data_IF_868239494064
#
_entry.id   IF_868239494064
#
_cell.length_a   1.000
_cell.length_b   1.000
_cell.length_c   1.000
_cell.angle_alpha   90.00
_cell.angle_beta   90.00
_cell.angle_gamma   90.00
#
_symmetry.space_group_name_H-M   'P 1'
#
loop_
_entity.id
_entity.type
_entity.pdbx_description
1 polymer ?
#
# COMPACT_ATOMS: atom_id res chain seq x y z
N UNK A 1 15.60 72.21 -59.92
CA UNK A 1 14.47 72.88 -59.80
C UNK A 1 14.89 72.95 -58.37
N UNK A 2 15.49 74.30 -57.96
CA UNK A 2 15.63 74.39 -56.28
C UNK A 2 14.12 74.81 -56.13
N UNK A 3 14.19 74.34 -54.58
CA UNK A 3 13.50 75.45 -53.92
C UNK A 3 12.88 74.59 -52.65
N UNK A 4 13.90 74.52 -51.57
CA UNK A 4 14.07 75.68 -50.28
C UNK A 4 12.98 74.87 -49.01
N UNK A 5 13.74 74.99 -48.05
CA UNK A 5 12.72 75.11 -46.58
C UNK A 5 12.01 75.56 -46.14
N UNK A 6 11.00 75.46 -45.16
CA UNK A 6 10.18 76.07 -44.36
C UNK A 6 10.24 75.43 -43.24
N UNK A 7 10.67 76.06 -42.40
CA UNK A 7 10.52 75.45 -41.14
C UNK A 7 9.44 76.23 -40.64
N UNK A 8 8.47 76.00 -39.87
CA UNK A 8 7.80 76.63 -39.02
C UNK A 8 6.89 75.46 -37.56
N UNK A 9 7.37 75.64 -36.88
CA UNK A 9 7.01 75.97 -35.11
C UNK A 9 6.53 74.51 -34.87
N UNK A 10 7.22 74.06 -33.39
CA UNK A 10 6.45 74.08 -32.24
C UNK A 10 4.80 74.73 -32.18
N UNK A 11 4.45 73.71 -31.38
CA UNK A 11 3.06 74.38 -30.56
C UNK A 11 2.62 72.56 -30.20
N UNK A 12 2.98 72.62 -28.79
CA UNK A 12 2.13 71.42 -27.79
C UNK A 12 1.14 70.47 -28.26
N UNK A 13 0.50 69.98 -28.02
CA UNK A 13 0.06 69.41 -26.40
C UNK A 13 -0.21 68.10 -26.08
N UNK A 14 -0.02 67.21 -25.23
CA UNK A 14 -0.90 66.07 -24.63
C UNK A 14 -0.23 64.60 -25.28
N UNK A 15 1.29 64.06 -24.40
CA UNK A 15 1.75 63.28 -24.39
C UNK A 15 1.00 62.25 -23.89
N UNK A 16 0.71 60.92 -23.96
CA UNK A 16 0.73 59.67 -23.51
C UNK A 16 -0.84 59.06 -22.80
N UNK A 17 -1.43 58.75 -23.99
CA UNK A 17 -2.60 57.97 -23.27
C UNK A 17 -2.05 56.98 -22.34
N UNK A 18 -2.59 56.80 -21.12
CA UNK A 18 -2.30 55.94 -19.43
C UNK A 18 -2.16 54.31 -20.05
N UNK A 19 -1.25 53.81 -19.83
CA UNK A 19 -1.35 52.54 -19.74
C UNK A 19 -2.49 52.06 -18.79
N UNK A 20 -3.58 50.96 -18.92
CA UNK A 20 -4.36 50.35 -17.96
C UNK A 20 -3.86 50.23 -16.80
N UNK A 21 -3.98 51.26 -15.69
CA UNK A 21 -3.83 50.43 -14.48
C UNK A 21 -4.25 49.29 -13.98
N UNK A 22 -3.15 48.39 -13.98
CA UNK A 22 -3.24 46.81 -13.63
C UNK A 22 -3.38 47.23 -12.38
N UNK A 23 -4.20 47.68 -11.44
CA UNK A 23 -3.92 47.21 -9.73
C UNK A 23 -2.99 46.23 -9.49
N UNK A 24 -1.96 46.82 -8.83
CA UNK A 24 -1.05 45.48 -8.65
C UNK A 24 -1.68 45.17 -6.98
N UNK A 25 -3.15 44.28 -7.11
CA UNK A 25 -2.59 43.58 -6.29
C UNK A 25 -1.77 42.33 -5.80
N UNK A 26 -0.81 42.51 -5.22
CA UNK A 26 0.86 42.33 -4.92
C UNK A 26 -0.06 41.08 -4.22
N UNK A 27 -0.62 40.08 -4.37
CA UNK A 27 -0.88 39.82 -2.79
C UNK A 27 0.09 38.13 -3.80
N UNK A 28 1.13 37.97 -2.90
CA UNK A 28 2.35 36.71 -2.69
C UNK A 28 1.44 35.83 -3.58
N UNK A 29 2.33 35.22 -4.21
CA UNK A 29 2.40 33.91 -5.28
C UNK A 29 1.66 33.04 -3.64
N UNK A 30 0.49 31.86 -4.03
CA UNK A 30 0.35 31.05 -3.18
C UNK A 30 1.48 30.35 -3.03
N UNK A 31 2.40 30.26 -1.30
CA UNK A 31 3.41 29.38 -1.45
C UNK A 31 2.72 28.04 -1.67
N UNK A 32 2.85 27.16 -2.62
CA UNK A 32 2.37 26.44 -3.74
C UNK A 32 2.86 24.80 -2.63
N UNK A 33 2.23 25.07 -1.55
CA UNK A 33 1.69 23.86 -0.54
C UNK A 33 1.52 22.86 -1.99
N UNK A 34 2.51 22.17 -2.34
CA UNK A 34 2.22 20.61 -2.50
C UNK A 34 1.55 19.40 -1.23
N UNK A 35 0.12 19.77 -1.48
CA UNK A 35 -0.05 18.79 -0.68
C UNK A 35 -0.19 17.40 -1.31
N UNK A 36 1.01 16.60 -0.09
CA UNK A 36 1.44 15.44 -0.42
C UNK A 36 0.30 14.47 -0.64
N UNK A 37 -1.09 15.18 0.55
CA UNK A 37 -2.16 14.16 0.59
C UNK A 37 -3.51 15.28 -0.07
N UNK A 38 -4.86 14.17 -0.37
CA UNK A 38 -4.93 12.91 -0.53
C UNK A 38 -4.09 12.44 -1.81
N UNK A 39 -4.07 11.04 -2.10
CA UNK A 39 -3.24 10.52 -3.04
C UNK A 39 -4.09 10.66 -4.16
N UNK A 40 -3.98 10.92 -5.13
CA UNK A 40 -4.33 10.56 -6.39
C UNK A 40 -5.37 9.36 -6.94
N UNK A 41 -6.47 8.82 -7.05
CA UNK A 41 -6.66 8.19 -7.80
C UNK A 41 -6.23 6.83 -8.49
N UNK A 42 -4.86 7.38 -9.38
CA UNK A 42 -4.08 6.65 -9.69
C UNK A 42 -2.92 5.86 -9.46
N UNK A 43 -2.35 6.87 -8.11
CA UNK A 43 -1.71 6.70 -7.23
C UNK A 43 -2.50 5.27 -5.86
N UNK A 44 -3.58 5.30 -5.94
CA UNK A 44 -4.57 4.65 -5.40
C UNK A 44 -4.62 3.12 -6.04
N UNK A 45 -4.88 3.49 -7.26
CA UNK A 45 -4.93 1.61 -8.04
C UNK A 45 -3.48 1.08 -8.41
N UNK A 46 -2.56 2.25 -8.76
CA UNK A 46 -0.84 1.88 -8.25
C UNK A 46 -0.56 0.70 -7.28
N UNK A 47 -1.03 1.40 -5.71
CA UNK A 47 -1.12 0.95 -4.90
C UNK A 47 -1.97 -0.71 -4.68
N UNK A 48 -3.02 -0.48 -5.16
CA UNK A 48 -3.94 -1.92 -5.13
C UNK A 48 -3.09 -2.96 -5.88
N UNK A 49 -2.81 -2.22 -7.30
CA UNK A 49 -1.86 -3.11 -8.06
C UNK A 49 -0.47 -3.74 -7.62
N UNK A 50 -0.45 -3.14 -6.70
CA UNK A 50 1.46 -3.54 -5.70
C UNK A 50 1.10 -4.84 -4.60
N UNK A 51 -0.10 -4.19 -3.81
CA UNK A 51 -0.66 -5.35 -3.21
C UNK A 51 -1.04 -6.64 -3.74
N UNK A 52 -1.59 -6.45 -4.99
CA UNK A 52 -2.03 -7.72 -5.36
C UNK A 52 -0.94 -8.80 -5.98
N UNK A 53 -0.11 -8.08 -6.74
CA UNK A 53 1.05 -8.59 -7.17
C UNK A 53 2.27 -9.42 -5.77
N UNK A 54 2.19 -8.34 -4.58
CA UNK A 54 2.63 -8.95 -3.32
C UNK A 54 2.15 -10.00 -2.70
N UNK A 55 0.47 -10.28 -2.45
CA UNK A 55 0.03 -11.65 -1.99
C UNK A 55 -0.20 -12.70 -3.31
N UNK A 56 -0.43 -12.46 -4.39
CA UNK A 56 -0.02 -13.63 -5.22
C UNK A 56 0.97 -14.19 -5.30
N UNK A 57 1.86 -13.07 -5.72
CA UNK A 57 3.43 -13.64 -6.01
C UNK A 57 4.32 -14.62 -4.69
N UNK A 58 5.10 -15.07 -4.85
CA UNK A 58 5.85 -15.90 -3.95
C UNK A 58 7.01 -15.10 -3.45
N UNK A 59 7.02 -14.61 -2.33
CA UNK A 59 7.95 -13.73 -1.63
C UNK A 59 7.95 -13.98 -0.29
N UNK A 60 8.71 -13.21 0.79
CA UNK A 60 9.10 -13.37 1.93
C UNK A 60 7.84 -13.81 2.80
N UNK A 61 6.82 -12.88 2.46
CA UNK A 61 5.80 -13.13 3.50
C UNK A 61 5.37 -14.60 2.91
N UNK A 62 5.36 -14.91 1.32
CA UNK A 62 4.29 -16.10 0.99
C UNK A 62 4.93 -17.14 1.78
N UNK A 63 6.51 -17.47 2.10
CA UNK A 63 7.08 -17.98 2.82
C UNK A 63 6.57 -18.95 4.39
N UNK A 64 6.10 -17.86 4.22
CA UNK A 64 5.16 -17.81 6.06
C UNK A 64 4.06 -17.76 5.90
N UNK A 65 3.41 -17.38 5.37
CA UNK A 65 1.54 -17.36 5.17
C UNK A 65 1.07 -18.15 3.90
N UNK A 66 1.85 -18.59 2.92
CA UNK A 66 1.69 -18.50 1.53
C UNK A 66 1.14 -17.89 0.40
N UNK A 67 0.81 -17.77 -0.78
CA UNK A 67 -0.26 -16.89 -1.03
C UNK A 67 -1.10 -16.79 -1.20
N UNK A 68 -1.69 -16.05 -2.16
CA UNK A 68 -3.28 -15.98 -2.78
C UNK A 68 -3.57 -16.58 -3.50
N UNK A 69 -5.23 -17.00 -4.09
CA UNK A 69 -5.13 -16.68 -5.45
C UNK A 69 -5.32 -15.19 -5.81
N UNK A 70 -5.96 -15.05 -7.00
CA UNK A 70 -6.16 -13.72 -7.84
C UNK A 70 -7.23 -13.10 -7.68
N UNK A 71 -8.10 -13.75 -7.54
CA UNK A 71 -9.79 -13.34 -7.13
C UNK A 71 -9.76 -12.88 -6.02
N UNK A 72 -9.56 -13.33 -4.52
CA UNK A 72 -9.20 -12.98 -3.17
C UNK A 72 -8.21 -12.02 -3.33
N UNK A 73 -6.69 -12.04 -3.51
CA UNK A 73 -6.00 -11.55 -3.95
C UNK A 73 -6.48 -9.91 -3.69
N UNK A 74 -7.48 -9.49 -5.04
CA UNK A 74 -8.13 -8.05 -6.27
C UNK A 74 -8.56 -7.56 -4.76
N UNK A 75 -9.84 -8.54 -4.11
CA UNK A 75 -10.73 -7.99 -3.27
C UNK A 75 -10.12 -7.83 -1.76
N UNK A 76 -8.97 -8.45 -1.51
CA UNK A 76 -8.40 -8.03 -0.24
C UNK A 76 -7.33 -6.76 -0.30
N UNK A 77 -7.05 -6.41 -1.81
CA UNK A 77 -6.26 -5.38 -1.62
C UNK A 77 -6.89 -4.04 -2.00
N UNK A 78 -8.13 -4.06 -2.51
CA UNK A 78 -9.01 -2.90 -2.91
C UNK A 78 -9.46 -2.72 -0.93
N UNK A 79 -10.01 -3.71 -0.52
CA UNK A 79 -10.14 -3.80 1.03
C UNK A 79 -9.48 -3.00 1.88
N UNK A 80 -7.62 -3.90 2.00
CA UNK A 80 -6.81 -3.04 2.17
C UNK A 80 -6.66 -1.39 2.24
N UNK A 81 -6.41 -1.23 0.88
CA UNK A 81 -6.15 0.32 0.23
C UNK A 81 -7.08 1.30 0.79
N UNK A 82 -8.92 0.44 0.60
CA UNK A 82 -9.71 1.34 0.56
C UNK A 82 -9.98 1.90 2.73
N UNK A 83 -9.70 1.11 3.51
CA UNK A 83 -9.74 1.04 4.90
C UNK A 83 -8.19 1.59 5.35
N UNK A 84 -7.45 1.65 5.07
CA UNK A 84 -6.15 2.81 5.09
C UNK A 84 -6.10 3.76 4.70
N UNK A 85 -6.74 4.52 3.73
CA UNK A 85 -7.61 5.69 2.49
C UNK A 85 -8.07 6.56 3.93
N UNK A 86 -9.31 5.31 4.20
CA UNK A 86 -10.27 6.25 5.17
C UNK A 86 -9.52 6.58 6.47
N UNK A 87 -8.73 5.74 6.93
CA UNK A 87 -8.02 5.73 8.64
C UNK A 87 -7.08 6.95 8.77
N UNK A 88 -6.02 7.16 7.48
CA UNK A 88 -5.67 8.12 7.37
C UNK A 88 -6.36 9.47 6.71
N UNK A 89 -7.35 9.41 5.69
CA UNK A 89 -8.64 10.29 6.08
C UNK A 89 -9.22 11.13 7.52
N UNK A 90 -9.11 10.31 8.25
CA UNK A 90 -9.79 10.97 9.12
C UNK A 90 -8.50 11.16 10.07
N UNK A 91 -7.59 11.07 9.99
CA UNK A 91 -6.18 11.70 10.71
C UNK A 91 -5.83 13.10 10.23
N UNK A 92 -6.54 13.04 8.63
CA UNK A 92 -6.32 14.35 8.17
C UNK A 92 -6.90 15.90 9.14
N UNK A 93 -6.29 16.58 9.41
CA UNK A 93 -6.49 17.94 10.18
C UNK A 93 -7.16 18.64 8.95
N UNK A 94 -8.03 19.49 9.28
CA UNK A 94 -8.98 20.58 7.65
C UNK A 94 -8.18 21.30 7.43
N UNK A 95 -6.74 22.21 8.78
CA UNK A 95 -6.03 22.83 8.55
C UNK A 95 -4.49 22.67 7.69
N UNK A 96 -4.69 21.65 7.09
CA UNK A 96 -3.09 21.55 6.59
C UNK A 96 -2.37 20.81 7.88
N UNK A 97 -2.81 19.65 8.47
CA UNK A 97 -1.64 18.31 8.72
C UNK A 97 -0.91 18.15 8.15
N UNK A 98 0.46 17.87 8.38
CA UNK A 98 1.55 17.53 7.63
C UNK A 98 1.16 16.56 6.49
N UNK A 99 0.50 16.69 5.41
CA UNK A 99 0.35 15.37 4.33
C UNK A 99 1.49 14.13 4.68
N UNK A 100 2.71 14.29 5.06
CA UNK A 100 3.79 13.18 5.17
C UNK A 100 3.08 12.43 6.01
N UNK A 101 2.70 13.29 7.44
CA UNK A 101 2.29 12.38 8.78
C UNK A 101 1.21 11.42 8.31
N UNK A 102 0.54 12.36 7.11
CA UNK A 102 -1.07 11.10 6.97
C UNK A 102 0.14 9.86 6.51
N UNK A 103 0.62 10.41 5.40
CA UNK A 103 1.34 9.29 4.24
C UNK A 103 1.57 8.37 5.11
N UNK A 104 2.37 8.48 6.44
CA UNK A 104 2.36 7.69 6.90
C UNK A 104 1.96 6.88 7.97
N UNK A 105 0.56 6.84 8.41
CA UNK A 105 -0.39 6.73 9.11
C UNK A 105 -0.64 6.16 8.00
N UNK A 106 -1.32 5.94 6.42
CA UNK A 106 -1.48 5.62 5.12
C UNK A 106 -0.46 3.94 5.36
N UNK A 107 0.79 4.64 4.85
CA UNK A 107 1.66 3.42 4.62
C UNK A 107 1.50 2.41 5.78
N UNK A 108 1.80 2.60 7.10
CA UNK A 108 1.36 2.10 8.36
C UNK A 108 0.06 1.03 8.15
N UNK A 109 -1.11 1.23 8.10
CA UNK A 109 -2.05 0.99 7.69
C UNK A 109 -2.28 0.10 6.44
N UNK A 110 -1.89 -0.15 5.79
CA UNK A 110 -1.41 -0.77 4.39
C UNK A 110 -0.63 -2.10 5.09
N UNK A 111 0.29 -1.37 5.56
CA UNK A 111 1.19 -2.60 5.78
C UNK A 111 0.56 -3.85 7.09
N UNK A 112 0.28 -2.95 7.93
CA UNK A 112 -0.76 -3.70 9.05
C UNK A 112 -2.04 -4.76 8.63
N UNK A 113 -2.94 -4.21 7.86
CA UNK A 113 -3.95 -4.92 7.03
C UNK A 113 -3.41 -6.24 6.17
N UNK A 114 -2.62 -5.93 5.56
CA UNK A 114 -1.48 -6.81 4.40
C UNK A 114 -1.27 -8.17 5.52
N UNK A 115 -0.61 -7.96 6.37
CA UNK A 115 0.03 -8.64 7.60
C UNK A 115 -1.60 -9.90 8.27
N UNK A 116 -2.33 -8.71 8.46
CA UNK A 116 -3.46 -9.67 9.13
C UNK A 116 -4.20 -9.90 8.43
N UNK A 117 -4.51 -9.74 6.93
CA UNK A 117 -5.14 -10.75 5.89
C UNK A 117 -4.39 -12.04 5.64
N UNK A 118 -3.06 -12.32 5.29
CA UNK A 118 -2.14 -13.21 5.66
C UNK A 118 -1.95 -14.33 6.13
N UNK A 119 -2.30 -13.52 7.67
CA UNK A 119 -2.25 -14.07 9.41
C UNK A 119 -3.96 -14.75 9.48
N UNK A 120 -4.82 -14.04 9.30
CA UNK A 120 -6.51 -14.68 9.35
C UNK A 120 -6.73 -16.17 7.95
N UNK A 121 -5.53 -16.14 7.23
CA UNK A 121 -5.78 -17.15 6.61
C UNK A 121 -5.90 -18.85 7.36
N UNK A 122 -6.78 -19.36 7.22
CA UNK A 122 -6.40 -20.78 7.79
C UNK A 122 -5.25 -21.55 6.94
N UNK A 123 -4.27 -21.71 7.53
CA UNK A 123 -3.47 -22.08 7.23
C UNK A 123 -3.92 -23.62 6.88
N UNK A 124 -3.65 -24.44 5.98
CA UNK A 124 -3.90 -25.84 6.44
C UNK A 124 -3.55 -26.81 7.50
N UNK A 125 -2.46 -26.28 7.69
CA UNK A 125 -1.66 -26.93 9.05
C UNK A 125 -1.25 -26.45 10.40
N UNK A 126 -3.11 -25.51 10.88
CA UNK A 126 -3.52 -25.12 12.06
C UNK A 126 -5.31 -25.57 12.41
N UNK A 127 -5.67 -26.35 11.75
CA UNK A 127 -7.16 -26.43 12.02
C UNK A 127 -7.53 -28.44 12.49
N UNK A 128 -6.66 -28.82 13.84
CA UNK A 128 -6.74 -30.14 13.76
C UNK A 128 -5.95 -30.69 15.01
N UNK A 129 -6.63 -30.13 16.19
CA UNK A 129 -6.24 -30.96 17.48
C UNK A 129 -7.18 -29.73 18.33
N UNK A 130 -8.48 -30.03 18.40
CA UNK A 130 -8.90 -29.42 20.05
C UNK A 130 -9.50 -30.91 20.04
N UNK A 131 -8.54 -31.70 21.01
CA UNK A 131 -9.17 -32.78 21.53
C UNK A 131 -9.69 -32.19 23.06
N UNK A 132 -10.52 -32.24 23.10
CA UNK A 132 -11.63 -32.66 24.74
C UNK A 132 -12.47 -33.94 24.53
N UNK A 133 -11.91 -34.59 25.24
CA UNK A 133 -12.58 -35.52 26.05
C UNK A 133 -13.89 -35.70 26.47
N UNK A 134 -14.53 -37.35 25.51
CA UNK A 134 -15.60 -37.98 26.76
C UNK A 134 -15.23 -39.37 26.21
N UNK A 135 -15.00 -39.68 27.51
CA UNK A 135 -14.83 -41.58 27.26
C UNK A 135 -15.94 -41.75 27.94
N UNK A 136 -16.02 -43.22 26.84
CA UNK A 136 -17.17 -44.47 27.87
C UNK A 136 -15.89 -45.76 27.39
N UNK A 137 -15.90 -45.91 28.38
CA UNK A 137 -15.71 -47.89 28.80
C UNK A 137 -15.75 -49.07 28.26
N UNK A 138 -15.25 -49.67 28.31
CA UNK A 138 -14.65 -50.93 27.82
C UNK A 138 -15.43 -52.18 27.94
N UNK A 139 -14.77 -53.05 26.79
CA UNK A 139 -15.47 -54.42 26.58
C UNK A 139 -14.06 -55.55 26.32
N UNK A 140 -14.20 -56.28 27.08
CA UNK A 140 -13.19 -57.41 27.08
C UNK A 140 -13.65 -58.45 26.25
N UNK A 141 -12.41 -58.88 25.17
CA UNK A 141 -12.62 -60.56 24.98
C UNK A 141 -10.86 -60.96 24.50
N UNK A 142 -10.42 -61.57 25.04
CA UNK A 142 -8.91 -61.94 24.51
C UNK A 142 -8.42 -63.00 23.31
N UNK A 143 -7.51 -63.30 23.63
CA UNK A 143 -6.73 -63.10 21.58
C UNK A 143 -6.40 -65.07 21.64
N UNK A 144 -5.92 -65.52 20.27
CA UNK A 144 -4.11 -64.89 20.00
C UNK A 144 -3.74 -65.20 18.62
N UNK A 145 -2.48 -65.69 18.37
CA UNK A 145 -2.12 -65.85 16.83
C UNK A 145 -1.43 -64.80 16.27
N UNK A 146 -0.33 -64.89 15.62
CA UNK A 146 1.02 -65.14 15.89
C UNK A 146 2.16 -64.36 15.29
N UNK A 147 3.33 -64.49 15.56
CA UNK A 147 4.63 -64.98 14.77
C UNK A 147 4.57 -64.01 13.49
N UNK A 148 6.15 -62.95 13.22
CA UNK A 148 7.70 -63.16 14.12
C UNK A 148 8.49 -62.07 13.18
N UNK A 149 9.58 -62.47 14.11
CA UNK A 149 10.86 -61.93 13.64
C UNK A 149 10.94 -60.15 13.13
N UNK A 150 11.52 -59.18 13.78
CA UNK A 150 13.38 -59.49 13.97
C UNK A 150 14.10 -59.12 12.64
N UNK A 151 14.68 -58.32 12.36
CA UNK A 151 15.83 -57.20 13.28
C UNK A 151 16.86 -56.51 12.33
N UNK A 152 17.91 -55.57 12.83
CA UNK A 152 18.21 -54.89 12.54
C UNK A 152 18.67 -54.31 11.54
N UNK A 153 20.03 -53.23 10.77
CA UNK A 153 20.95 -53.20 10.90
C UNK A 153 21.20 -51.78 10.39
N UNK A 154 22.10 -51.21 11.74
CA UNK A 154 23.48 -49.76 11.51
C UNK A 154 23.90 -50.35 10.63
N UNK A 155 24.46 -49.02 9.63
CA UNK A 155 25.57 -49.12 9.18
C UNK A 155 25.55 -47.36 9.14
N UNK A 156 26.80 -46.40 10.06
CA UNK A 156 27.24 -45.28 9.60
C UNK A 156 28.65 -45.86 8.64
N UNK A 157 28.97 -45.09 7.43
CA UNK A 157 30.40 -44.55 7.31
C UNK A 157 30.47 -43.10 6.88
N UNK A 158 31.25 -42.35 7.57
CA UNK A 158 32.04 -41.54 7.05
C UNK A 158 33.36 -41.80 6.16
N UNK A 159 33.77 -41.24 4.92
CA UNK A 159 35.14 -40.86 5.00
C UNK A 159 35.86 -39.44 4.06
N UNK A 160 36.31 -39.04 4.48
CA UNK A 160 37.36 -37.91 4.01
C UNK A 160 37.66 -38.29 2.51
N UNK A 161 37.81 -37.44 1.71
CA UNK A 161 39.66 -36.84 0.72
C UNK A 161 39.75 -35.60 0.30
#
# INVERSE_FOLDING_TARGET
>A
MSDSEVTTVTSSDSNSVPPPQQNGDQTKPPSAGFSIWPPTQRTRDAVITRLIETLTTPSVLSKRYGTLPSDEAVSAARQIEEDAFSVAGDSAVPDGGDGIEILQVYSKEISKKMLETVKARPTVDSSAVDKDSAAVAPTVDDPPSAEDAAESAKIETETET
#
